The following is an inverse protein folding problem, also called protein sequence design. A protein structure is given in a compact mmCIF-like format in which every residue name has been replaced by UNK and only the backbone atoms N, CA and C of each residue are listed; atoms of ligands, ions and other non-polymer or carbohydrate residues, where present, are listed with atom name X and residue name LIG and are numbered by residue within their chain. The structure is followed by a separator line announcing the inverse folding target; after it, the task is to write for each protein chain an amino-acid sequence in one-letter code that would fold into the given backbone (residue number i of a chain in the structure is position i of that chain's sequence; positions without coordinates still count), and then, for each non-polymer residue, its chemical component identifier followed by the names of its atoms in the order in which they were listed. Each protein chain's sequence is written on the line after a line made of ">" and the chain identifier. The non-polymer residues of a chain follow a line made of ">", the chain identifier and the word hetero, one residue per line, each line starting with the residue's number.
data_IF_811431761162
#
_entry.id   IF_811431761162
#
_cell.length_a   1.000
_cell.length_b   1.000
_cell.length_c   1.000
_cell.angle_alpha   90.00
_cell.angle_beta   90.00
_cell.angle_gamma   90.00
#
_symmetry.space_group_name_H-M   'P 1'
#
loop_
_entity.id
_entity.type
_entity.pdbx_description
1 polymer ?
#
# COMPACT_ATOMS: atom_id res chain seq x y z
N UNK A 1 -7.70 22.04 12.64
CA UNK A 1 -6.72 21.22 12.22
C UNK A 1 -6.08 22.31 10.86
N UNK A 2 -5.01 22.47 11.46
CA UNK A 2 -4.48 23.44 10.18
C UNK A 2 -3.14 22.38 9.05
N UNK A 3 -3.90 22.36 8.23
CA UNK A 3 -3.49 21.55 7.09
C UNK A 3 -1.79 22.60 7.09
N UNK A 4 -0.68 21.89 6.75
CA UNK A 4 0.23 22.38 7.28
C UNK A 4 0.96 23.14 5.46
N UNK A 5 0.44 24.35 5.19
CA UNK A 5 0.54 24.98 3.51
C UNK A 5 1.78 24.27 3.12
N UNK A 6 1.87 24.01 2.28
CA UNK A 6 3.40 23.96 1.81
C UNK A 6 3.69 25.04 1.41
N UNK A 7 5.58 25.51 1.87
CA UNK A 7 5.87 26.26 2.19
C UNK A 7 6.76 26.79 0.93
N UNK A 8 6.53 25.70 -0.14
CA UNK A 8 7.91 26.00 -1.40
C UNK A 8 6.24 26.12 -2.71
N UNK A 9 6.69 26.93 -3.42
CA UNK A 9 5.92 26.77 -4.51
C UNK A 9 5.87 26.08 -5.38
N UNK A 10 4.91 25.57 -5.78
CA UNK A 10 5.25 24.14 -6.93
C UNK A 10 5.79 25.31 -8.53
N UNK A 11 6.82 24.28 -8.91
CA UNK A 11 7.64 25.06 -10.00
C UNK A 11 5.93 24.30 -11.51
N UNK A 12 5.43 23.88 -11.29
CA UNK A 12 4.83 23.11 -12.31
C UNK A 12 3.62 24.24 -12.98
N UNK A 13 3.94 24.34 -13.84
CA UNK A 13 3.47 25.08 -15.01
C UNK A 13 1.97 24.64 -14.96
N UNK A 14 1.14 24.78 -13.86
CA UNK A 14 -0.46 24.10 -13.74
C UNK A 14 -1.53 25.16 -15.04
N UNK A 15 -1.48 25.89 -15.30
CA UNK A 15 -2.23 26.51 -16.75
C UNK A 15 -1.96 25.49 -17.63
N UNK A 16 -0.48 25.69 -18.07
CA UNK A 16 -0.18 24.85 -18.95
C UNK A 16 -1.11 23.07 -18.93
N UNK A 17 -0.73 22.68 -17.88
CA UNK A 17 -1.22 21.42 -17.72
C UNK A 17 -2.66 21.43 -17.56
N UNK A 18 -3.57 22.31 -16.76
CA UNK A 18 -5.01 22.01 -17.38
C UNK A 18 -5.94 22.38 -18.67
N UNK A 19 -4.47 23.08 -19.61
CA UNK A 19 -5.19 23.18 -20.96
C UNK A 19 -4.72 22.11 -21.99
N UNK A 20 -3.68 21.39 -21.92
CA UNK A 20 -3.28 20.32 -22.38
C UNK A 20 -4.72 19.45 -22.80
N UNK A 21 -5.03 18.59 -23.75
CA UNK A 21 -5.83 18.03 -24.37
C UNK A 21 -5.27 16.06 -24.09
N UNK A 22 -5.93 15.25 -23.52
CA UNK A 22 -5.62 14.06 -22.95
C UNK A 22 -4.73 13.62 -24.45
N UNK A 23 -5.15 13.60 -25.81
CA UNK A 23 -4.36 12.94 -26.67
C UNK A 23 -3.30 14.03 -27.11
N UNK A 24 -2.71 15.46 -26.39
CA UNK A 24 -1.07 15.36 -26.30
C UNK A 24 -0.04 14.97 -25.56
N UNK A 25 -0.65 14.35 -24.44
CA UNK A 25 0.22 13.44 -23.70
C UNK A 25 1.08 12.63 -24.34
N UNK A 26 2.33 12.80 -23.69
CA UNK A 26 3.42 11.62 -24.60
C UNK A 26 3.56 10.59 -23.41
N UNK A 27 3.36 9.17 -23.89
CA UNK A 27 3.21 8.00 -23.26
C UNK A 27 4.56 7.05 -23.69
N UNK A 28 5.57 8.06 -24.27
CA UNK A 28 6.59 6.97 -25.44
C UNK A 28 7.69 6.36 -23.64
N UNK A 29 7.41 7.01 -22.76
CA UNK A 29 8.55 6.68 -21.48
C UNK A 29 7.93 5.31 -20.79
N UNK A 30 6.52 5.52 -20.56
CA UNK A 30 5.72 4.76 -19.44
C UNK A 30 4.65 4.31 -20.49
N UNK A 31 4.46 2.79 -20.63
CA UNK A 31 2.77 2.55 -21.49
C UNK A 31 1.34 3.19 -20.33
N UNK A 32 0.64 3.45 -20.71
CA UNK A 32 -1.12 3.36 -20.20
C UNK A 32 -1.20 2.58 -19.09
N UNK A 33 -1.64 2.50 -17.98
CA UNK A 33 -1.99 1.68 -17.22
C UNK A 33 -3.89 1.49 -17.34
N UNK A 34 -3.78 0.31 -17.95
CA UNK A 34 -5.08 -0.17 -18.37
C UNK A 34 -5.57 -1.02 -16.95
N UNK A 35 -6.86 -1.33 -17.33
CA UNK A 35 -7.36 -1.99 -16.38
C UNK A 35 -7.11 -3.53 -15.83
N UNK A 36 -6.29 -4.11 -17.18
CA UNK A 36 -5.60 -5.25 -16.75
C UNK A 36 -4.43 -4.94 -15.16
N UNK A 37 -3.84 -3.69 -15.17
CA UNK A 37 -3.13 -3.38 -14.85
C UNK A 37 -3.17 -2.84 -13.37
N UNK A 38 -4.89 -2.48 -12.82
CA UNK A 38 -5.56 -2.44 -11.86
C UNK A 38 -5.88 -3.60 -11.59
N UNK A 39 -6.45 -4.51 -12.34
CA UNK A 39 -6.09 -6.41 -11.87
C UNK A 39 -5.51 -7.10 -10.97
N UNK A 40 -4.22 -6.33 -11.49
CA UNK A 40 -3.21 -7.24 -10.28
C UNK A 40 -2.72 -6.70 -9.52
N UNK A 41 -2.87 -4.95 -9.65
CA UNK A 41 -2.43 -4.39 -8.27
C UNK A 41 -2.27 -4.60 -6.62
N UNK A 42 -0.97 -5.08 -6.47
CA UNK A 42 -1.13 -4.96 -5.00
C UNK A 42 -1.22 -4.09 -4.36
N UNK A 43 -3.05 -4.16 -3.41
CA UNK A 43 -3.23 -3.19 -2.42
C UNK A 43 -2.21 -2.61 -1.61
N UNK A 44 -1.67 -1.13 -1.70
CA UNK A 44 -0.75 -0.78 -0.62
C UNK A 44 -1.15 -0.70 1.00
N UNK A 45 -1.11 -1.40 2.02
CA UNK A 45 -1.68 -1.58 2.96
C UNK A 45 -1.52 -0.86 4.42
N UNK A 46 -0.38 0.67 3.52
CA UNK A 46 -0.78 2.03 4.70
C UNK A 46 0.49 1.80 5.90
N UNK A 47 0.60 2.89 6.20
CA UNK A 47 1.72 2.74 7.37
C UNK A 47 1.67 1.55 8.19
N UNK A 48 2.52 0.58 8.61
CA UNK A 48 2.63 -0.19 9.99
C UNK A 48 2.51 0.81 11.23
N UNK A 49 1.51 0.19 12.03
CA UNK A 49 1.92 0.51 13.21
C UNK A 49 2.96 -0.12 14.11
N UNK A 50 3.85 0.55 14.97
CA UNK A 50 5.01 -0.13 15.98
C UNK A 50 3.99 -0.23 17.52
N UNK A 51 3.70 -1.35 17.58
CA UNK A 51 3.24 -2.04 19.09
C UNK A 51 4.23 -3.00 19.31
N UNK A 52 3.94 -3.20 20.62
CA UNK A 52 4.23 -3.92 21.67
C UNK A 52 3.00 -4.88 22.04
N UNK A 53 3.78 -6.32 21.77
CA UNK A 53 2.87 -7.11 21.88
C UNK A 53 3.64 -8.42 22.65
N UNK A 54 3.06 -9.23 23.29
CA UNK A 54 3.50 -10.84 23.70
C UNK A 54 3.00 -11.72 22.62
N UNK A 55 3.89 -12.41 22.51
CA UNK A 55 3.71 -13.77 21.77
C UNK A 55 4.31 -14.97 22.19
N UNK A 56 3.76 -15.91 21.95
CA UNK A 56 3.91 -17.32 22.89
C UNK A 56 5.43 -17.59 22.12
N UNK A 57 6.60 -18.37 22.99
CA UNK A 57 7.79 -18.45 22.60
C UNK A 57 7.91 -19.54 21.94
N UNK A 58 7.05 -20.51 21.50
CA UNK A 58 7.02 -21.38 20.56
C UNK A 58 6.79 -20.74 19.13
N UNK A 59 5.89 -19.69 18.99
CA UNK A 59 5.57 -19.01 17.63
C UNK A 59 6.44 -18.01 17.76
N UNK A 60 6.53 -17.74 18.21
CA UNK A 60 7.94 -17.00 18.00
C UNK A 60 9.37 -17.60 17.48
N UNK A 61 9.62 -18.41 17.79
CA UNK A 61 10.47 -19.65 17.46
C UNK A 61 10.03 -20.67 16.22
N UNK A 62 9.56 -20.69 16.08
CA UNK A 62 8.83 -20.78 14.78
C UNK A 62 8.61 -20.31 13.52
N UNK A 63 8.98 -18.51 13.47
CA UNK A 63 8.93 -17.72 12.37
C UNK A 63 9.94 -17.50 12.39
N UNK A 64 10.94 -17.68 13.47
CA UNK A 64 12.40 -17.48 13.34
C UNK A 64 13.29 -18.31 12.55
N UNK A 65 13.07 -19.43 12.54
CA UNK A 65 13.29 -20.45 11.95
C UNK A 65 13.22 -20.18 10.17
N UNK A 66 12.58 -19.54 9.71
CA UNK A 66 12.17 -18.84 8.22
C UNK A 66 13.25 -17.59 7.77
N UNK A 67 14.28 -17.16 9.00
CA UNK A 67 15.25 -16.13 8.76
C UNK A 67 15.04 -14.81 9.04
N UNK A 68 15.60 -13.72 8.36
CA UNK A 68 15.32 -12.27 7.85
C UNK A 68 13.86 -12.06 7.93
N UNK A 69 13.29 -11.07 8.74
CA UNK A 69 11.91 -10.82 8.29
C UNK A 69 10.64 -11.72 9.05
N UNK A 70 10.80 -12.11 9.89
CA UNK A 70 10.12 -13.04 10.85
C UNK A 70 8.90 -12.00 11.29
N UNK A 71 9.30 -10.71 11.56
CA UNK A 71 8.06 -9.83 12.38
C UNK A 71 7.06 -9.58 11.02
N UNK A 72 7.89 -9.79 9.57
CA UNK A 72 6.74 -9.29 8.58
C UNK A 72 6.08 -10.69 8.11
N UNK A 73 6.51 -11.98 8.25
CA UNK A 73 5.82 -13.10 8.16
C UNK A 73 4.78 -13.65 9.42
N UNK A 74 5.35 -12.85 10.57
CA UNK A 74 3.69 -12.64 11.77
C UNK A 74 2.55 -11.80 11.07
N UNK A 75 2.94 -10.65 10.84
CA UNK A 75 1.96 -9.68 10.30
C UNK A 75 1.47 -10.31 8.98
N UNK A 76 2.01 -11.06 7.69
CA UNK A 76 1.61 -11.21 6.67
C UNK A 76 0.29 -12.22 7.27
N UNK A 77 0.87 -13.52 7.99
CA UNK A 77 0.10 -14.16 8.97
C UNK A 77 -1.36 -13.37 9.46
N UNK A 78 -1.35 -12.46 10.18
CA UNK A 78 -2.49 -11.96 10.90
C UNK A 78 -3.13 -11.07 9.91
N UNK A 79 -2.57 -10.68 9.00
CA UNK A 79 -3.76 -9.53 7.71
C UNK A 79 -3.96 -10.97 7.05
N UNK A 80 -3.75 -12.19 6.34
CA UNK A 80 -4.11 -13.20 6.13
C UNK A 80 -5.60 -13.70 6.96
N UNK A 81 -5.42 -13.69 7.98
CA UNK A 81 -6.11 -14.52 9.26
C UNK A 81 -7.42 -13.21 8.95
N UNK A 82 -7.33 -11.62 9.06
CA UNK A 82 -8.01 -11.06 9.21
C UNK A 82 -9.14 -10.90 7.96
N UNK A 83 -8.38 -10.54 6.84
CA UNK A 83 -9.14 -10.64 5.67
C UNK A 83 -10.24 -11.81 5.17
N UNK A 84 -9.55 -13.44 5.81
CA UNK A 84 -10.61 -14.36 5.57
C UNK A 84 -11.56 -13.84 6.71
N UNK A 85 -11.52 -13.69 7.96
CA UNK A 85 -12.96 -13.14 8.81
C UNK A 85 -13.68 -12.27 7.95
N UNK A 86 -12.92 -10.89 7.68
CA UNK A 86 -13.61 -10.07 6.80
C UNK A 86 -14.89 -10.73 5.65
N UNK A 87 -14.22 -11.38 4.98
CA UNK A 87 -15.08 -11.96 3.57
C UNK A 87 -16.32 -12.58 4.36
N UNK A 88 -15.99 -13.53 5.29
CA UNK A 88 -17.14 -14.51 5.90
C UNK A 88 -18.26 -13.66 6.61
N UNK A 89 -17.73 -12.63 7.54
CA UNK A 89 -18.78 -11.50 7.40
C UNK A 89 -19.53 -10.61 6.73
N UNK A 90 -18.68 -10.57 5.61
CA UNK A 90 -19.68 -9.61 4.53
C UNK A 90 -19.95 -10.45 3.86
N UNK A 91 -20.25 -11.99 3.42
CA UNK A 91 -21.59 -12.56 3.10
C UNK A 91 -22.53 -12.81 4.00
N UNK A 92 -22.62 -12.88 5.08
CA UNK A 92 -23.78 -13.04 5.97
C UNK A 92 -24.59 -11.73 6.26
#
# INVERSE_FOLDING_TARGET
>A
MSAQVMRKQSKTGWTKIKAMKDRDIDFSDVPELDDNFFAEATLWPGKKKQITIRLDSDVVDFFKTKGRGYQSSINATLRRYMEAQQRRLKST
#
